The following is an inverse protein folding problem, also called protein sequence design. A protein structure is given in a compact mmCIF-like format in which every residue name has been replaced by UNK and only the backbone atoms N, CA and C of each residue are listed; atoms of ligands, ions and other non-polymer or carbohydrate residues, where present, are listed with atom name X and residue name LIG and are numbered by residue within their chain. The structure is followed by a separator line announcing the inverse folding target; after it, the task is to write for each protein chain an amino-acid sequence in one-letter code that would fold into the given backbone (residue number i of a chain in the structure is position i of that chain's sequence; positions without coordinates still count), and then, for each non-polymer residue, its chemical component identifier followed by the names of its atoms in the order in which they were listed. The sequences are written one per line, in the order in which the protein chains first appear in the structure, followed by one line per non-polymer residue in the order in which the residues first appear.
data_IF_822709643478
#
_entry.id   IF_822709643478
#
_cell.length_a   1.000
_cell.length_b   1.000
_cell.length_c   1.000
_cell.angle_alpha   90.00
_cell.angle_beta   90.00
_cell.angle_gamma   90.00
#
_symmetry.space_group_name_H-M   'P 1'
#
loop_
_entity.id
_entity.type
_entity.pdbx_description
1 polymer ?
#
# COMPACT_ATOMS: atom_id res chain seq x y z
N UNK A 1 6.38 6.23 -4.56
CA UNK A 1 5.50 7.43 -4.84
C UNK A 1 5.37 8.59 -4.26
N UNK A 2 4.74 9.44 -4.93
CA UNK A 2 4.85 11.26 -4.16
C UNK A 2 6.60 11.79 -3.33
N UNK A 3 7.48 10.82 -3.06
CA UNK A 3 8.80 11.16 -2.86
C UNK A 3 9.06 12.81 -2.94
N UNK A 4 9.54 13.11 -4.69
CA UNK A 4 9.82 14.32 -4.79
C UNK A 4 8.70 15.68 -4.47
N UNK A 5 7.44 15.16 -4.73
CA UNK A 5 6.50 15.89 -4.26
C UNK A 5 5.93 16.36 -2.49
N UNK A 6 6.44 15.25 -2.54
CA UNK A 6 6.56 14.96 -0.55
C UNK A 6 7.97 15.83 -0.16
N UNK A 7 8.98 15.85 -0.92
CA UNK A 7 10.06 16.87 -0.38
C UNK A 7 10.13 18.15 -0.87
N UNK A 8 9.39 18.17 -1.70
CA UNK A 8 9.09 19.68 -2.17
C UNK A 8 8.11 20.31 -1.48
N UNK A 9 7.12 19.97 -1.47
CA UNK A 9 5.87 20.45 -0.54
C UNK A 9 6.24 20.20 0.99
N UNK A 10 6.50 19.55 1.68
CA UNK A 10 7.43 19.41 3.19
C UNK A 10 8.25 20.47 3.65
N UNK A 11 9.16 20.89 2.16
CA UNK A 11 9.87 21.80 2.75
C UNK A 11 9.15 23.51 2.50
N UNK A 12 8.95 23.46 1.20
CA UNK A 12 7.96 24.72 1.08
C UNK A 12 6.69 25.16 2.16
N UNK A 13 6.08 24.03 3.04
CA UNK A 13 5.03 24.27 3.51
C UNK A 13 6.07 24.50 5.55
N UNK A 14 6.63 24.82 5.25
CA UNK A 14 7.76 24.85 6.60
C UNK A 14 8.13 25.88 6.25
N UNK A 15 8.18 26.98 5.87
CA UNK A 15 8.84 28.37 5.62
C UNK A 15 7.39 29.51 5.60
N UNK A 16 6.40 28.88 5.75
CA UNK A 16 5.42 30.36 6.09
C UNK A 16 5.50 30.39 7.58
N UNK A 17 5.79 32.12 7.08
CA UNK A 17 6.55 33.07 8.33
C UNK A 17 5.14 34.22 8.09
N UNK A 18 4.74 34.26 9.64
CA UNK A 18 3.89 35.21 10.36
C UNK A 18 2.80 35.17 11.60
N UNK A 19 2.29 35.97 11.87
CA UNK A 19 1.95 35.81 13.11
C UNK A 19 0.34 36.23 12.86
N UNK A 20 -0.53 35.39 13.45
CA UNK A 20 -1.97 35.58 13.73
C UNK A 20 -2.68 35.51 12.92
N UNK A 21 -2.80 35.89 11.49
CA UNK A 21 -3.52 35.83 10.40
C UNK A 21 -2.86 35.49 8.48
N UNK A 22 -3.87 34.39 8.45
CA UNK A 22 -2.96 34.19 6.67
C UNK A 22 -3.18 35.32 5.96
N UNK A 23 -2.98 35.44 5.05
CA UNK A 23 -2.88 37.13 4.06
C UNK A 23 -2.44 36.59 2.58
N UNK A 24 -2.57 36.93 1.68
CA UNK A 24 -2.84 36.77 0.51
C UNK A 24 -1.24 37.12 0.00
N UNK A 25 -0.30 38.25 0.63
CA UNK A 25 1.23 37.99 0.62
C UNK A 25 2.14 37.55 1.13
N UNK A 26 1.52 37.05 2.43
CA UNK A 26 2.38 35.63 3.33
C UNK A 26 2.12 34.29 2.98
N UNK A 27 1.28 34.11 1.77
CA UNK A 27 1.23 32.79 1.20
C UNK A 27 1.35 32.67 -0.21
N UNK A 28 1.65 33.92 -0.79
CA UNK A 28 1.73 34.16 -2.02
C UNK A 28 3.10 33.09 -2.97
N UNK A 29 3.82 33.11 -2.41
CA UNK A 29 4.94 32.31 -2.67
C UNK A 29 5.03 31.49 -2.52
N UNK A 30 4.25 30.66 -1.68
CA UNK A 30 3.73 29.10 -0.81
C UNK A 30 3.10 28.86 -2.18
N UNK A 31 1.94 29.42 -2.52
CA UNK A 31 1.23 28.79 -3.59
C UNK A 31 1.44 28.86 -4.66
N UNK A 32 2.93 29.83 -5.02
CA UNK A 32 3.32 28.98 -6.04
C UNK A 32 4.41 28.40 -6.62
N UNK A 33 5.13 28.01 -5.25
CA UNK A 33 5.80 26.96 -5.05
C UNK A 33 5.01 25.16 -5.18
N UNK A 34 3.79 25.69 -4.29
CA UNK A 34 2.85 24.40 -4.26
C UNK A 34 2.68 24.16 -5.68
N UNK A 35 2.31 25.05 -6.42
CA UNK A 35 2.06 24.93 -7.79
C UNK A 35 2.89 24.66 -8.81
N UNK A 36 4.13 25.10 -8.54
CA UNK A 36 5.66 24.13 -9.26
C UNK A 36 5.43 22.91 -9.00
N UNK A 37 5.33 22.51 -7.53
CA UNK A 37 5.40 21.26 -7.03
C UNK A 37 4.72 20.03 -7.68
N UNK A 38 3.02 20.62 -7.91
CA UNK A 38 2.35 19.84 -8.74
C UNK A 38 2.33 19.22 -10.24
N UNK A 39 3.13 20.44 -10.57
CA UNK A 39 3.12 20.75 -12.04
C UNK A 39 4.41 19.41 -12.61
N UNK A 40 5.54 19.17 -11.72
CA UNK A 40 6.54 19.20 -12.01
C UNK A 40 5.77 17.38 -11.25
N UNK A 41 5.08 16.94 -10.64
CA UNK A 41 4.03 15.65 -10.62
C UNK A 41 3.46 15.63 -11.46
N UNK A 42 3.47 15.63 -12.58
CA UNK A 42 2.34 15.72 -13.64
C UNK A 42 1.31 16.17 -13.24
N UNK A 43 0.81 16.42 -12.55
CA UNK A 43 -0.84 16.80 -12.26
C UNK A 43 -1.37 17.37 -13.69
N UNK A 44 -2.41 17.22 -13.70
CA UNK A 44 -3.39 18.09 -15.07
C UNK A 44 -3.41 19.51 -14.89
N UNK A 45 -2.89 19.86 -15.86
CA UNK A 45 -2.78 21.89 -15.71
C UNK A 45 -4.55 22.49 -15.11
N UNK A 46 -5.31 22.25 -15.57
CA UNK A 46 -6.90 22.49 -15.09
C UNK A 46 -7.09 22.26 -13.35
N UNK A 47 -6.42 20.59 -13.14
CA UNK A 47 -6.82 20.50 -11.71
C UNK A 47 -5.61 21.23 -10.68
N UNK A 48 -4.47 21.93 -11.11
CA UNK A 48 -3.45 22.18 -10.53
C UNK A 48 -3.95 24.15 -10.32
N UNK A 49 -4.76 24.40 -11.14
CA UNK A 49 -5.67 25.62 -11.10
C UNK A 49 -6.17 25.66 -10.68
N UNK A 50 -7.27 24.91 -10.07
CA UNK A 50 -8.66 24.55 -9.65
C UNK A 50 -8.10 24.41 -7.90
N UNK A 51 -7.16 23.63 -7.95
CA UNK A 51 -6.37 23.39 -6.49
C UNK A 51 -5.92 24.65 -5.74
N UNK A 52 -4.94 25.28 -6.74
CA UNK A 52 -4.50 26.58 -6.18
C UNK A 52 -5.77 27.77 -6.16
N UNK A 53 -6.59 27.71 -6.70
CA UNK A 53 -7.93 28.57 -6.17
C UNK A 53 -8.38 28.37 -5.05
N UNK A 54 -9.04 26.98 -4.78
CA UNK A 54 -9.18 26.54 -3.65
C UNK A 54 -8.55 26.80 -2.42
N UNK A 55 -7.50 26.40 -2.72
CA UNK A 55 -6.31 26.55 -1.36
C UNK A 55 -6.10 28.17 -0.98
N UNK A 56 -6.40 29.19 -2.19
CA UNK A 56 -6.17 30.58 -1.63
C UNK A 56 -7.37 31.05 -1.28
N UNK A 57 -8.44 30.60 -1.84
CA UNK A 57 -9.67 31.11 -1.42
C UNK A 57 -10.06 30.49 0.03
N UNK A 58 -10.00 29.55 0.54
CA UNK A 58 -9.70 29.05 2.23
C UNK A 58 -8.54 29.14 2.96
N UNK A 59 -7.52 30.12 2.36
CA UNK A 59 -6.47 30.10 3.10
C UNK A 59 -6.62 31.83 3.54
N UNK A 60 -7.20 32.43 2.80
CA UNK A 60 -7.19 33.74 2.88
C UNK A 60 -7.98 34.41 3.82
N UNK A 61 -7.84 34.85 5.03
CA UNK A 61 -8.56 35.74 5.94
C UNK A 61 -8.70 35.17 6.88
N UNK A 62 -8.39 33.44 7.10
CA UNK A 62 -8.42 32.65 7.97
C UNK A 62 -7.70 32.69 9.28
N UNK A 63 -8.49 33.24 10.32
CA UNK A 63 -7.70 33.69 11.65
C UNK A 63 -7.00 32.16 12.20
N UNK A 64 -5.74 32.56 12.51
CA UNK A 64 -4.85 31.19 13.33
C UNK A 64 -4.93 31.36 14.53
N UNK A 65 -5.69 30.17 15.35
CA UNK A 65 -5.61 30.26 16.87
C UNK A 65 -4.53 30.05 17.37
N UNK A 66 -4.65 30.66 18.48
CA UNK A 66 -3.38 31.16 19.75
C UNK A 66 -2.67 29.61 19.56
N UNK A 67 -3.60 28.10 19.97
CA UNK A 67 -2.76 26.54 19.58
C UNK A 67 -1.74 27.03 18.68
N UNK A 68 -2.00 27.07 17.55
CA UNK A 68 -1.57 27.10 16.10
C UNK A 68 -1.07 28.08 15.66
N UNK A 69 0.37 27.71 14.59
CA UNK A 69 0.84 28.95 13.60
C UNK A 69 0.43 28.71 12.15
N UNK A 70 1.03 29.95 11.62
CA UNK A 70 0.27 29.79 10.03
C UNK A 70 0.45 28.83 9.19
N UNK A 71 2.11 28.38 9.55
CA UNK A 71 1.89 27.44 8.44
C UNK A 71 1.48 26.09 9.09
N UNK A 72 1.01 25.52 10.32
CA UNK A 72 0.26 24.36 10.47
C UNK A 72 -1.78 24.58 9.72
N UNK A 73 -1.71 25.59 9.95
CA UNK A 73 -3.19 25.87 9.47
C UNK A 73 -3.11 25.98 7.82
N UNK A 74 -2.21 26.43 7.01
CA UNK A 74 -2.26 26.14 5.56
C UNK A 74 -1.68 25.03 5.25
N UNK A 75 -0.78 23.83 6.21
CA UNK A 75 -0.86 22.77 5.57
C UNK A 75 -2.39 21.75 5.85
N UNK A 76 -3.06 22.44 7.22
CA UNK A 76 -4.18 21.07 7.14
C UNK A 76 -5.46 21.65 5.91
N UNK A 77 -5.26 23.32 5.31
CA UNK A 77 -5.85 23.53 4.35
C UNK A 77 -5.80 22.81 3.06
N UNK A 78 -3.98 22.84 2.73
CA UNK A 78 -3.77 22.08 1.52
C UNK A 78 -4.07 20.58 1.66
N UNK A 79 -3.52 19.77 2.97
CA UNK A 79 -4.48 18.61 2.90
C UNK A 79 -5.88 18.17 2.77
N UNK A 80 -6.43 18.93 3.48
CA UNK A 80 -8.46 19.10 2.73
C UNK A 80 -8.23 19.34 1.66
N UNK A 81 -7.62 19.96 1.32
CA UNK A 81 -8.00 20.13 -0.63
C UNK A 81 -7.22 19.02 -0.95
N UNK A 82 -6.09 18.57 -0.90
CA UNK A 82 -5.91 17.08 -1.37
C UNK A 82 -6.72 16.08 -1.77
N UNK A 83 -7.37 15.85 -0.13
CA UNK A 83 -8.30 15.18 0.15
C UNK A 83 -9.32 15.04 -0.85
N UNK A 84 -10.00 16.68 -1.23
CA UNK A 84 -11.29 16.72 -1.79
C UNK A 84 -10.61 16.07 -3.58
N UNK A 85 -9.98 16.43 -3.91
CA UNK A 85 -9.50 16.28 -5.43
C UNK A 85 -9.42 14.80 -5.42
N UNK A 86 -8.71 14.39 -4.32
CA UNK A 86 -8.60 12.61 -4.88
C UNK A 86 -9.72 11.99 -4.28
N UNK A 87 -10.97 12.37 -3.46
CA UNK A 87 -12.16 11.71 -3.10
C UNK A 87 -12.27 11.87 -1.80
N UNK A 88 -13.36 12.25 -0.64
CA UNK A 88 -13.51 12.16 0.98
C UNK A 88 -13.37 11.17 1.15
N UNK A 89 -13.60 9.59 1.06
CA UNK A 89 -13.50 8.57 1.58
C UNK A 89 -13.06 7.49 0.42
N UNK A 90 -12.61 6.27 0.97
CA UNK A 90 -12.57 5.32 0.22
C UNK A 90 -14.08 4.49 -0.34
N UNK A 91 -14.25 4.32 -1.65
CA UNK A 91 -15.36 4.08 -1.71
C UNK A 91 -14.85 2.16 -1.98
N UNK A 92 -15.32 1.15 -1.81
CA UNK A 92 -15.29 -0.02 -2.04
C UNK A 92 -16.02 -0.72 -3.19
N UNK A 93 -15.80 -1.77 -3.80
CA UNK A 93 -16.45 -1.99 -4.48
C UNK A 93 -17.81 -2.52 -4.80
N UNK A 94 -18.88 -1.83 -5.22
CA UNK A 94 -20.18 -2.63 -5.23
C UNK A 94 -20.49 -3.88 -5.47
N UNK A 95 -20.69 -4.92 -4.65
CA UNK A 95 -20.73 -6.56 -5.33
C UNK A 95 -22.23 -6.79 -5.06
N UNK A 96 -23.05 -5.95 -4.60
CA UNK A 96 -24.46 -6.07 -4.04
C UNK A 96 -25.05 -6.35 -5.29
N UNK A 97 -25.42 -7.35 -6.06
CA UNK A 97 -26.24 -7.74 -7.18
C UNK A 97 -26.27 -9.34 -6.97
N UNK A 98 -27.42 -9.80 -7.56
CA UNK A 98 -27.51 -11.33 -7.60
C UNK A 98 -26.32 -11.87 -8.78
N UNK A 99 -25.71 -13.00 -7.64
CA UNK A 99 -24.44 -13.64 -8.04
C UNK A 99 -24.47 -14.47 -9.58
N UNK A 100 -23.82 -14.07 -10.25
CA UNK A 100 -22.34 -13.70 -10.00
C UNK A 100 -22.43 -12.27 -10.36
N UNK A 101 -21.53 -11.54 -9.61
CA UNK A 101 -21.08 -9.95 -9.54
C UNK A 101 -20.41 -9.81 -10.34
N UNK A 102 -20.45 -9.59 -11.67
CA UNK A 102 -19.75 -9.30 -12.79
C UNK A 102 -19.21 -8.00 -12.81
N UNK A 103 -17.47 -8.08 -12.68
CA UNK A 103 -16.27 -7.19 -12.79
C UNK A 103 -16.03 -7.29 -13.95
N UNK A 104 -15.86 -5.61 -14.79
CA UNK A 104 -14.95 -5.85 -16.03
C UNK A 104 -14.24 -4.83 -15.63
N UNK A 105 -12.72 -5.33 -16.79
CA UNK A 105 -11.86 -4.33 -16.23
C UNK A 105 -11.03 -3.80 -17.58
N UNK A 106 -11.09 -2.81 -17.35
CA UNK A 106 -10.81 -1.87 -18.97
C UNK A 106 -9.76 -1.22 -18.97
N UNK A 107 -9.03 -0.96 -20.13
CA UNK A 107 -7.66 0.04 -20.22
C UNK A 107 -6.87 -0.72 -21.14
N UNK A 108 -5.54 0.33 -21.10
CA UNK A 108 -4.50 0.55 -22.14
C UNK A 108 -3.61 -0.63 -21.91
N UNK A 109 -3.00 -1.39 -23.38
CA UNK A 109 -2.48 -2.26 -22.71
C UNK A 109 -0.91 -1.97 -21.72
N UNK A 110 -0.52 -2.61 -20.95
CA UNK A 110 0.68 -2.62 -20.21
C UNK A 110 0.43 -1.81 -18.87
N UNK A 111 -1.03 -1.39 -18.91
CA UNK A 111 -1.60 -0.89 -17.71
C UNK A 111 -1.65 -1.48 -16.39
N UNK A 112 -1.45 -3.01 -16.81
CA UNK A 112 -1.44 -4.07 -15.40
C UNK A 112 -2.91 -4.56 -14.93
N UNK A 113 -3.88 -4.49 -16.31
CA UNK A 113 -4.90 -5.03 -15.87
C UNK A 113 -5.02 -6.55 -15.57
N UNK A 114 -4.62 -7.59 -16.47
CA UNK A 114 -4.50 -9.30 -15.97
C UNK A 114 -3.68 -9.14 -14.41
N UNK A 115 -2.86 -8.80 -14.44
CA UNK A 115 -2.25 -9.01 -13.08
C UNK A 115 -2.91 -8.20 -11.55
N UNK A 116 -4.11 -7.11 -11.82
CA UNK A 116 -4.65 -6.10 -11.33
C UNK A 116 -6.23 -7.40 -11.07
N UNK A 117 -6.68 -8.08 -12.30
CA UNK A 117 -7.23 -9.25 -11.63
C UNK A 117 -7.12 -10.37 -11.09
N UNK A 118 -5.61 -10.89 -11.25
CA UNK A 118 -5.20 -11.80 -10.02
C UNK A 118 -5.33 -11.25 -8.75
N UNK A 119 -4.84 -10.31 -8.31
CA UNK A 119 -4.19 -9.25 -7.16
C UNK A 119 -6.03 -9.05 -6.79
N UNK A 120 -6.83 -8.68 -7.40
CA UNK A 120 -8.20 -8.40 -7.47
C UNK A 120 -8.83 -9.83 -6.29
N UNK A 121 -8.85 -10.82 -7.47
CA UNK A 121 -9.27 -12.32 -6.87
C UNK A 121 -8.72 -12.73 -5.78
N UNK A 122 -7.49 -12.13 -5.33
CA UNK A 122 -6.38 -12.68 -4.49
C UNK A 122 -7.70 -12.14 -2.93
N UNK A 123 -7.42 -10.54 -2.92
CA UNK A 123 -8.46 -9.82 -2.15
C UNK A 123 -9.33 -10.32 -1.80
N UNK A 124 -10.58 -10.70 -2.89
CA UNK A 124 -11.89 -10.84 -2.58
C UNK A 124 -12.19 -12.22 -1.96
N UNK A 125 -11.00 -13.36 -2.86
CA UNK A 125 -11.00 -14.69 -1.88
C UNK A 125 -10.49 -14.84 -0.28
N UNK A 126 -9.74 -13.75 -0.08
CA UNK A 126 -8.80 -13.61 1.37
C UNK A 126 -9.64 -13.07 2.21
N UNK A 127 -10.03 -11.68 1.78
CA UNK A 127 -10.56 -10.81 2.85
C UNK A 127 -11.69 -10.83 2.74
N UNK A 128 -12.71 -10.92 1.62
CA UNK A 128 -14.30 -11.07 1.82
C UNK A 128 -14.83 -12.03 1.53
N UNK A 129 -13.86 -13.15 1.42
CA UNK A 129 -14.62 -14.76 1.20
C UNK A 129 -15.34 -15.30 0.48
N UNK A 130 -15.22 -14.54 -0.67
CA UNK A 130 -16.16 -14.63 -2.09
C UNK A 130 -15.66 -15.76 -2.93
N UNK A 131 -16.28 -16.52 -3.32
CA UNK A 131 -16.14 -17.26 -4.61
C UNK A 131 -15.86 -17.21 -5.76
N UNK A 132 -14.62 -16.67 -6.10
CA UNK A 132 -14.03 -16.12 -7.16
C UNK A 132 -14.12 -17.00 -8.65
N UNK A 133 -14.47 -16.45 -9.66
CA UNK A 133 -14.66 -17.29 -11.22
C UNK A 133 -13.24 -15.20 -11.62
N UNK A 134 -12.40 -16.05 -12.67
CA UNK A 134 -11.35 -15.43 -13.65
C UNK A 134 -11.76 -15.94 -14.87
N UNK A 135 -11.70 -14.88 -15.93
CA UNK A 135 -11.80 -15.06 -17.18
C UNK A 135 -11.13 -13.98 -18.35
N UNK A 136 -10.32 -14.17 -18.86
CA UNK A 136 -9.96 -13.86 -20.11
C UNK A 136 -10.70 -13.41 -21.43
N UNK A 137 -11.35 -12.50 -21.67
CA UNK A 137 -11.41 -11.32 -22.67
C UNK A 137 -10.49 -11.32 -24.09
N UNK A 138 -8.89 -11.41 -23.44
CA UNK A 138 -8.08 -10.95 -24.67
C UNK A 138 -7.48 -11.88 -24.96
N UNK A 139 -8.47 -12.25 -26.15
CA UNK A 139 -8.33 -13.25 -27.73
C UNK A 139 -6.91 -13.05 -28.47
N UNK A 140 -6.76 -11.61 -28.44
CA UNK A 140 -5.16 -11.04 -29.17
C UNK A 140 -4.41 -11.53 -29.06
N UNK A 141 -4.25 -11.93 -27.50
CA UNK A 141 -2.76 -12.59 -26.98
C UNK A 141 -2.35 -13.76 -26.02
N UNK A 142 -2.74 -14.64 -26.90
CA UNK A 142 -2.49 -15.84 -26.15
C UNK A 142 -2.23 -16.03 -25.06
N UNK A 143 -0.82 -14.97 -24.51
CA UNK A 143 0.08 -14.92 -23.71
C UNK A 143 -0.57 -14.39 -22.20
N UNK A 144 -1.20 -13.22 -22.76
CA UNK A 144 -2.36 -12.82 -21.55
C UNK A 144 -3.27 -13.75 -20.89
N UNK A 145 -4.07 -15.15 -21.93
CA UNK A 145 -4.86 -16.07 -21.04
C UNK A 145 -3.79 -17.28 -20.49
N UNK A 146 -2.47 -17.39 -21.21
CA UNK A 146 -2.20 -18.38 -20.24
C UNK A 146 -1.45 -17.53 -18.68
N UNK A 147 -1.16 -16.14 -19.11
CA UNK A 147 -0.86 -15.12 -17.65
C UNK A 147 -1.78 -15.85 -16.62
N UNK A 148 -2.92 -15.47 -17.11
CA UNK A 148 -4.39 -15.21 -16.11
C UNK A 148 -4.48 -16.96 -15.59
N UNK A 149 -4.26 -17.57 -16.21
CA UNK A 149 -4.54 -19.20 -15.90
C UNK A 149 -3.27 -19.62 -14.88
N UNK A 150 -2.48 -19.24 -14.40
CA UNK A 150 -1.17 -19.07 -14.50
C UNK A 150 -1.41 -18.49 -12.83
N UNK A 151 -1.93 -16.83 -12.62
CA UNK A 151 -2.13 -16.20 -11.70
C UNK A 151 -3.20 -16.71 -10.70
N UNK A 152 -4.57 -17.08 -11.37
CA UNK A 152 -5.54 -17.55 -11.44
C UNK A 152 -5.08 -19.29 -10.29
N UNK A 153 -4.40 -20.18 -10.60
CA UNK A 153 -3.46 -21.41 -10.07
C UNK A 153 -2.31 -20.89 -8.69
N UNK A 154 -1.93 -19.96 -8.70
CA UNK A 154 -1.29 -18.85 -7.83
C UNK A 154 -1.93 -18.48 -6.72
N UNK A 155 -3.29 -17.87 -7.02
CA UNK A 155 -4.14 -17.40 -6.01
C UNK A 155 -4.99 -18.55 -5.37
N UNK A 156 -5.10 -19.23 -6.12
CA UNK A 156 -5.78 -20.49 -6.17
C UNK A 156 -7.81 -20.35 -6.13
N UNK A 157 -7.95 -19.51 -6.98
CA UNK A 157 -9.27 -19.40 -7.45
C UNK A 157 -9.40 -20.17 -9.12
N UNK A 158 -10.96 -20.38 -9.63
CA UNK A 158 -11.48 -20.98 -10.56
C UNK A 158 -10.53 -19.98 -11.82
N UNK A 159 -10.35 -20.50 -13.01
CA UNK A 159 -9.93 -19.96 -14.54
C UNK A 159 -11.23 -20.84 -15.50
N UNK A 160 -11.97 -19.87 -16.15
CA UNK A 160 -12.11 -20.18 -16.95
C UNK A 160 -11.85 -20.36 -18.01
N UNK A 161 -11.79 -21.32 -18.74
CA UNK A 161 -10.84 -21.53 -19.90
C UNK A 161 -11.35 -20.96 -21.68
N UNK A 162 -10.71 -19.83 -22.17
CA UNK A 162 -10.89 -19.01 -23.17
C UNK A 162 -9.89 -19.65 -24.20
N UNK A 163 -9.97 -19.05 -25.56
CA UNK A 163 -9.12 -19.35 -26.74
C UNK A 163 -9.17 -18.34 -27.75
N UNK A 164 -8.10 -18.32 -28.15
CA UNK A 164 -7.65 -17.10 -29.50
C UNK A 164 -9.12 -17.09 -30.47
N UNK A 165 -9.80 -18.72 -30.65
CA UNK A 165 -10.55 -18.54 -31.62
C UNK A 165 -12.07 -18.31 -31.50
N UNK A 166 -12.27 -18.02 -30.59
CA UNK A 166 -13.62 -17.69 -29.69
C UNK A 166 -13.68 -16.29 -29.63
N UNK A 167 -14.51 -15.90 -29.81
CA UNK A 167 -15.45 -13.69 -29.46
C UNK A 167 -15.69 -13.66 -28.03
N UNK A 168 -14.61 -12.31 -27.79
CA UNK A 168 -14.64 -11.68 -26.24
C UNK A 168 -16.20 -12.22 -25.57
N UNK A 169 -17.07 -11.85 -26.76
CA UNK A 169 -18.54 -11.34 -25.87
C UNK A 169 -19.37 -13.01 -25.56
N UNK A 170 -19.07 -14.09 -26.20
CA UNK A 170 -18.79 -15.56 -26.13
C UNK A 170 -18.52 -16.52 -25.18
N UNK A 171 -17.01 -15.67 -24.92
CA UNK A 171 -16.44 -15.96 -23.69
C UNK A 171 -17.20 -15.53 -22.23
N UNK A 172 -17.34 -14.05 -22.46
CA UNK A 172 -17.86 -13.36 -21.10
C UNK A 172 -19.27 -14.13 -20.66
N UNK A 173 -20.48 -14.47 -21.79
CA UNK A 173 -21.53 -14.87 -21.36
C UNK A 173 -21.23 -16.20 -21.24
N UNK A 174 -20.53 -17.63 -21.61
CA UNK A 174 -20.28 -18.33 -21.55
C UNK A 174 -19.87 -18.39 -20.39
N UNK A 175 -19.08 -17.89 -19.42
CA UNK A 175 -18.19 -17.71 -17.86
C UNK A 175 -19.72 -16.92 -17.25
N UNK A 176 -20.16 -16.35 -17.68
CA UNK A 176 -21.28 -15.95 -16.80
C UNK A 176 -22.27 -17.16 -16.32
N UNK A 177 -23.11 -17.88 -17.44
CA UNK A 177 -23.49 -18.89 -17.37
C UNK A 177 -23.00 -19.91 -16.70
N UNK A 178 -21.51 -20.28 -16.50
CA UNK A 178 -21.00 -21.22 -15.56
C UNK A 178 -20.62 -20.75 -14.42
N UNK A 179 -20.94 -19.69 -13.76
CA UNK A 179 -20.64 -18.70 -12.76
C UNK A 179 -22.11 -18.77 -11.94
N UNK A 180 -23.45 -18.70 -12.43
CA UNK A 180 -24.18 -19.39 -12.36
C UNK A 180 -24.42 -20.60 -11.68
N UNK A 181 -23.97 -21.82 -12.75
CA UNK A 181 -24.51 -23.04 -12.69
C UNK A 181 -23.48 -23.28 -11.12
N UNK A 182 -22.15 -22.85 -11.22
CA UNK A 182 -21.53 -23.46 -10.23
C UNK A 182 -20.87 -22.14 -8.71
N UNK A 183 -22.09 -21.79 -8.85
CA UNK A 183 -22.29 -20.93 -7.49
C UNK A 183 -21.31 -19.57 -7.27
N UNK A 184 -20.90 -19.23 -7.93
CA UNK A 184 -19.70 -18.00 -8.11
C UNK A 184 -20.29 -16.96 -7.05
N UNK A 185 -19.60 -16.21 -6.77
CA UNK A 185 -19.91 -15.07 -5.93
C UNK A 185 -19.86 -13.64 -6.64
N UNK A 186 -18.41 -13.96 -7.42
CA UNK A 186 -18.00 -13.06 -8.51
C UNK A 186 -17.37 -13.34 -9.45
N UNK A 187 -17.36 -13.06 -10.34
CA UNK A 187 -16.89 -12.97 -12.26
C UNK A 187 -15.84 -11.54 -12.49
N UNK A 188 -14.70 -12.17 -12.44
CA UNK A 188 -13.69 -10.66 -12.91
C UNK A 188 -13.16 -11.23 -14.39
N UNK A 189 -13.71 -10.42 -15.30
CA UNK A 189 -13.40 -10.01 -17.08
C UNK A 189 -12.30 -9.64 -17.15
N UNK A 190 -11.08 -10.25 -18.03
CA UNK A 190 -9.88 -9.25 -18.12
C UNK A 190 -10.25 -9.11 -19.94
N UNK A 191 -9.97 -8.01 -20.07
CA UNK A 191 -10.20 -7.35 -21.33
C UNK A 191 -8.74 -7.45 -22.03
N UNK A 192 -8.90 -7.19 -23.01
CA UNK A 192 -7.90 -6.76 -24.49
C UNK A 192 -7.24 -5.41 -24.23
N UNK A 193 -6.39 -5.03 -24.47
CA UNK A 193 -6.12 -3.59 -24.40
C UNK A 193 -5.12 -3.65 -25.71
N UNK A 194 -5.10 -2.30 -26.14
CA UNK A 194 -4.26 -1.71 -27.15
C UNK A 194 -3.37 -0.57 -26.91
N UNK A 195 -2.24 -0.23 -27.27
CA UNK A 195 -0.93 0.81 -27.12
C UNK A 195 -1.51 1.89 -27.12
N UNK A 196 -2.91 2.08 -27.84
CA UNK A 196 -3.66 3.95 -27.42
C UNK A 196 -5.25 3.45 -27.84
N UNK A 197 -5.37 4.56 -27.47
CA UNK A 197 -7.03 4.48 -27.67
C UNK A 197 -7.45 4.78 -28.58
N UNK A 198 -8.51 3.99 -29.85
CA UNK A 198 -8.64 3.77 -30.92
C UNK A 198 -10.19 3.35 -30.71
N UNK A 199 -11.02 3.92 -32.12
CA UNK A 199 -12.16 3.57 -32.39
C UNK A 199 -13.06 2.08 -32.28
N UNK A 200 -11.96 1.21 -32.90
CA UNK A 200 -12.28 0.05 -32.88
C UNK A 200 -11.80 -0.80 -31.80
N UNK A 201 -11.36 -0.60 -30.85
CA UNK A 201 -11.26 -1.12 -29.54
C UNK A 201 -12.39 -0.64 -28.75
N UNK A 202 -12.70 0.79 -28.54
CA UNK A 202 -13.57 1.14 -27.96
C UNK A 202 -15.21 0.62 -27.95
N UNK A 203 -15.27 0.80 -29.78
CA UNK A 203 -16.36 0.10 -29.91
C UNK A 203 -16.64 -1.34 -29.85
N UNK A 204 -15.60 -2.56 -29.15
CA UNK A 204 -15.44 -3.87 -28.60
C UNK A 204 -15.60 -3.87 -27.40
N UNK A 205 -15.35 -3.12 -26.48
CA UNK A 205 -15.31 -2.89 -25.26
C UNK A 205 -16.61 -2.53 -24.54
N UNK A 206 -17.24 -1.42 -25.84
CA UNK A 206 -18.61 -1.15 -25.29
C UNK A 206 -19.73 -2.20 -26.03
N UNK A 207 -19.48 -3.05 -27.06
CA UNK A 207 -20.37 -4.02 -27.33
C UNK A 207 -19.97 -5.11 -26.01
N UNK A 208 -19.10 -5.59 -25.74
CA UNK A 208 -18.89 -6.65 -24.58
C UNK A 208 -19.46 -6.23 -23.28
N UNK A 209 -19.17 -4.69 -23.22
CA UNK A 209 -19.87 -4.09 -21.94
C UNK A 209 -21.24 -4.27 -21.90
N UNK A 210 -22.15 -4.02 -22.97
CA UNK A 210 -23.66 -3.93 -23.34
C UNK A 210 -24.09 -5.34 -23.43
N UNK A 211 -23.41 -6.58 -23.37
CA UNK A 211 -24.00 -7.64 -23.64
C UNK A 211 -23.84 -8.64 -21.98
N UNK A 212 -22.57 -7.82 -21.33
CA UNK A 212 -22.49 -9.10 -20.07
C UNK A 212 -23.03 -7.81 -19.12
N UNK A 213 -23.64 -6.41 -18.93
CA UNK A 213 -24.22 -5.99 -18.15
C UNK A 213 -23.08 -6.11 -16.93
N UNK A 214 -22.19 -5.69 -16.88
CA UNK A 214 -21.25 -5.67 -15.48
C UNK A 214 -21.71 -4.69 -14.43
N UNK A 215 -21.86 -4.95 -13.17
CA UNK A 215 -21.85 -4.32 -11.83
C UNK A 215 -20.97 -3.19 -11.39
N UNK A 216 -19.89 -3.34 -12.20
CA UNK A 216 -19.01 -2.96 -11.83
C UNK A 216 -17.41 -3.02 -12.84
N UNK A 217 -17.69 -1.90 -13.34
CA UNK A 217 -16.57 -1.66 -14.70
C UNK A 217 -15.51 -0.55 -14.03
N UNK A 218 -14.42 -1.16 -14.21
CA UNK A 218 -13.11 -0.90 -13.66
C UNK A 218 -12.24 -0.23 -14.72
N UNK A 219 -12.03 1.09 -14.22
CA UNK A 219 -10.57 1.70 -14.92
C UNK A 219 -9.32 1.34 -14.67
N UNK A 220 -8.52 0.85 -15.27
CA UNK A 220 -6.85 0.36 -14.77
C UNK A 220 -5.74 1.08 -15.43
N UNK A 221 -5.12 2.13 -14.90
CA UNK A 221 -4.45 2.79 -15.46
C UNK A 221 -3.01 2.59 -14.85
N UNK A 222 -2.11 2.84 -15.35
CA UNK A 222 -0.18 3.19 -14.66
C UNK A 222 -0.33 4.54 -14.60
N UNK A 223 0.04 4.25 -13.03
CA UNK A 223 0.51 5.89 -12.51
C UNK A 223 1.72 6.35 -12.92
N UNK A 224 2.26 5.95 -13.48
CA UNK A 224 3.73 6.24 -14.13
C UNK A 224 3.66 6.92 -15.21
N UNK A 225 2.48 6.92 -16.11
CA UNK A 225 1.66 8.08 -17.46
C UNK A 225 1.39 9.08 -17.57
N UNK A 226 1.77 9.64 -15.96
CA UNK A 226 1.32 11.57 -15.73
C UNK A 226 -0.34 11.82 -16.46
N UNK A 227 0.47 12.88 -17.02
CA UNK A 227 -0.73 13.37 -17.62
C UNK A 227 -1.99 12.52 -18.87
N UNK A 228 -1.12 11.44 -19.38
CA UNK A 228 -1.69 10.67 -20.51
C UNK A 228 -2.83 9.52 -20.07
N UNK A 229 -2.35 9.49 -18.60
CA UNK A 229 -3.72 8.72 -17.39
C UNK A 229 -4.76 9.56 -17.35
N UNK A 230 -4.75 10.90 -17.17
CA UNK A 230 -6.06 11.42 -17.19
C UNK A 230 -6.53 11.84 -18.39
N UNK A 231 -6.07 11.81 -19.69
CA UNK A 231 -6.14 11.77 -21.05
C UNK A 231 -7.01 10.63 -21.15
N UNK A 232 -6.65 9.02 -21.08
CA UNK A 232 -6.86 7.97 -21.55
C UNK A 232 -8.08 8.01 -20.64
N UNK A 233 -7.82 8.47 -19.14
CA UNK A 233 -9.39 7.89 -17.96
C UNK A 233 -10.34 8.63 -18.92
N UNK A 234 -10.41 9.96 -19.08
CA UNK A 234 -11.47 10.48 -20.06
C UNK A 234 -12.39 10.05 -21.09
N UNK A 235 -11.19 9.42 -22.19
CA UNK A 235 -11.53 8.77 -23.37
C UNK A 235 -12.26 7.39 -23.03
N UNK A 236 -12.05 6.36 -22.06
CA UNK A 236 -12.58 5.66 -21.00
C UNK A 236 -14.05 5.54 -20.66
N UNK A 237 -14.13 7.29 -19.75
CA UNK A 237 -15.30 7.62 -19.10
C UNK A 237 -16.31 7.87 -20.26
N UNK A 238 -15.75 8.51 -21.32
CA UNK A 238 -16.79 8.88 -22.22
C UNK A 238 -17.38 7.87 -23.05
N UNK A 239 -16.79 6.86 -22.62
CA UNK A 239 -16.96 5.63 -23.35
C UNK A 239 -17.76 4.77 -22.95
N UNK A 240 -17.97 4.47 -21.78
CA UNK A 240 -17.95 3.78 -20.53
C UNK A 240 -18.73 4.23 -19.88
N UNK A 241 -19.67 3.85 -19.13
CA UNK A 241 -20.49 3.84 -17.60
C UNK A 241 -19.53 3.13 -16.43
N UNK A 242 -17.80 3.99 -16.48
CA UNK A 242 -17.28 3.62 -14.81
C UNK A 242 -17.72 3.80 -14.03
N UNK A 243 -17.16 2.77 -12.86
CA UNK A 243 -17.48 2.55 -11.93
C UNK A 243 -16.55 3.14 -10.97
N UNK A 244 -15.08 2.59 -10.77
CA UNK A 244 -14.04 3.50 -9.99
C UNK A 244 -13.06 3.16 -11.33
N UNK A 245 -11.51 3.36 -10.61
CA UNK A 245 -10.10 3.08 -10.97
C UNK A 245 -9.63 2.36 -10.53
N UNK A 246 -8.64 1.91 -10.86
CA UNK A 246 -7.24 1.22 -10.31
C UNK A 246 -6.13 1.49 -10.61
N UNK A 247 -5.02 2.20 -9.73
CA UNK A 247 -4.05 2.91 -10.17
C UNK A 247 -3.32 1.94 -9.85
N UNK A 248 -2.29 1.24 -11.06
CA UNK A 248 -1.14 0.66 -10.98
C UNK A 248 0.18 1.35 -10.74
N UNK A 249 1.01 0.30 -10.24
CA UNK A 249 2.57 0.62 -11.08
C UNK A 249 2.45 1.76 -9.61
N UNK A 250 2.04 1.88 -8.45
CA UNK A 250 2.41 2.99 -7.94
C UNK A 250 3.82 3.05 -6.73
N UNK A 251 4.25 2.03 -6.65
CA UNK A 251 5.74 1.53 -5.74
C UNK A 251 6.77 2.12 -7.00
N UNK A 252 6.70 2.36 -8.42
CA UNK A 252 7.56 2.59 -9.02
C UNK A 252 7.85 4.29 -9.26
N UNK A 253 8.95 4.63 -9.76
CA UNK A 253 9.03 6.53 -9.84
C UNK A 253 8.01 6.94 -10.13
N UNK A 254 6.94 7.04 -9.51
CA UNK A 254 5.47 7.77 -10.27
C UNK A 254 5.70 8.80 -9.54
N UNK A 255 5.41 9.90 -10.22
CA UNK A 255 5.61 11.79 -9.89
C UNK A 255 4.17 11.42 -8.68
N UNK A 256 2.89 10.64 -9.23
CA UNK A 256 1.53 10.86 -8.42
C UNK A 256 0.73 11.70 -9.19
N UNK A 257 0.79 12.58 -10.09
CA UNK A 257 0.30 13.46 -10.42
C UNK A 257 -1.09 12.77 -11.50
N UNK A 258 -1.04 11.05 -11.32
CA UNK A 258 -2.43 10.36 -12.22
C UNK A 258 -3.24 10.23 -10.87
N UNK A 259 -2.70 9.99 -9.91
CA UNK A 259 -3.51 9.96 -9.21
C UNK A 259 -4.66 11.34 -8.31
N UNK A 260 -4.36 12.49 -8.62
CA UNK A 260 -4.64 13.81 -8.24
C UNK A 260 -5.54 14.16 -9.71
N UNK A 261 -4.97 13.90 -10.63
CA UNK A 261 -5.80 14.13 -11.77
C UNK A 261 -6.94 13.18 -12.49
N UNK A 262 -6.67 11.64 -12.29
CA UNK A 262 -7.86 11.20 -12.92
C UNK A 262 -9.20 10.68 -12.11
N UNK A 263 -9.33 11.44 -11.17
CA UNK A 263 -10.96 11.70 -10.78
C UNK A 263 -11.54 12.87 -10.65
N UNK A 264 -10.47 13.73 -10.66
CA UNK A 264 -11.04 15.13 -10.58
C UNK A 264 -11.54 14.98 -12.30
N UNK A 265 -10.60 14.52 -13.78
CA UNK A 265 -11.38 14.14 -14.51
C UNK A 265 -12.94 13.41 -15.58
N UNK A 266 -12.58 12.60 -13.89
CA UNK A 266 -13.37 11.02 -14.88
C UNK A 266 -15.01 11.63 -13.55
N UNK A 267 -14.36 12.07 -12.66
CA UNK A 267 -15.90 11.86 -11.70
C UNK A 267 -15.86 10.62 -10.78
N UNK A 268 -15.03 9.75 -11.01
CA UNK A 268 -14.95 8.52 -10.52
C UNK A 268 -13.76 8.50 -9.42
N UNK A 269 -14.61 7.03 -8.46
CA UNK A 269 -13.38 7.37 -7.77
C UNK A 269 -12.17 5.79 -7.97
N UNK A 270 -11.40 6.61 -7.34
CA UNK A 270 -10.25 5.37 -7.40
C UNK A 270 -10.57 4.83 -6.07
N UNK A 271 -10.69 3.37 -6.22
CA UNK A 271 -10.98 2.01 -5.36
C UNK A 271 -9.53 1.52 -5.03
N UNK A 272 -8.95 1.18 -5.76
CA UNK A 272 -7.88 0.45 -5.72
C UNK A 272 -6.38 1.41 -6.36
N UNK A 273 -5.13 0.59 -5.56
CA UNK A 273 -3.74 1.46 -5.56
C UNK A 273 -2.72 -0.09 -5.64
N UNK A 274 -2.20 -0.12 -6.74
CA UNK A 274 -1.42 -1.10 -6.64
C UNK A 274 0.20 -0.95 -6.23
N UNK A 275 1.17 -1.41 -5.03
CA UNK A 275 2.05 -0.61 -4.93
C UNK A 275 3.35 -1.84 -4.47
N UNK A 276 3.09 -2.64 -5.76
CA UNK A 276 4.27 -3.87 -6.17
C UNK A 276 3.87 -5.04 -7.02
N UNK A 277 4.48 -6.03 -7.36
CA UNK A 277 4.55 -6.74 -8.25
C UNK A 277 3.53 -7.93 -7.75
N UNK A 278 3.52 -8.13 -6.21
CA UNK A 278 3.45 -9.37 -5.27
C UNK A 278 1.49 -9.22 -5.23
N UNK A 279 0.90 -9.79 -5.26
CA UNK A 279 -0.75 -10.86 -5.29
C UNK A 279 -1.39 -9.90 -4.49
N UNK A 280 -0.22 -9.33 -3.29
CA UNK A 280 -0.91 -9.22 -1.67
C UNK A 280 -0.45 -7.52 -1.91
N UNK A 281 -0.10 -6.84 -3.23
CA UNK A 281 0.00 -6.11 -2.86
C UNK A 281 -0.91 -5.02 -3.88
N UNK A 282 -2.27 -5.25 -3.68
CA UNK A 282 -3.59 -4.11 -3.55
C UNK A 282 -4.15 -3.83 -2.75
N UNK A 283 -3.54 -2.77 -2.43
CA UNK A 283 -4.64 -2.04 -1.39
C UNK A 283 -5.92 -0.98 -1.93
N UNK A 284 -6.60 -0.86 -0.46
CA UNK A 284 -8.19 0.21 -0.78
C UNK A 284 -7.06 1.05 -0.79
N UNK A 285 -7.93 2.53 -2.14
CA UNK A 285 -7.40 3.50 -2.17
C UNK A 285 -8.10 4.81 -0.77
N UNK A 286 -7.16 4.69 0.04
CA UNK A 286 -7.08 5.58 1.10
C UNK A 286 -7.50 7.44 0.70
N UNK A 287 -7.96 8.60 0.21
CA UNK A 287 -7.26 9.77 0.07
C UNK A 287 -6.62 10.59 1.05
N UNK A 288 -6.99 10.54 2.76
CA UNK A 288 -6.49 11.19 3.77
C UNK A 288 -5.43 10.81 3.83
N UNK A 289 -5.03 8.75 3.65
CA UNK A 289 -3.82 8.80 3.93
C UNK A 289 -2.81 9.02 2.62
N UNK A 290 -3.15 8.97 1.43
CA UNK A 290 -2.35 9.60 0.62
C UNK A 290 -1.95 10.51 0.57
N UNK A 291 -2.85 12.30 0.98
CA UNK A 291 -2.72 13.55 1.14
C UNK A 291 -1.54 13.25 2.32
N UNK A 292 -1.68 12.54 3.65
CA UNK A 292 -0.84 12.47 4.61
C UNK A 292 0.48 12.51 3.95
N UNK A 293 0.80 11.09 2.95
CA UNK A 293 2.09 10.88 2.31
C UNK A 293 2.60 11.69 1.79
N UNK A 294 1.77 12.48 0.68
CA UNK A 294 2.03 13.56 0.14
C UNK A 294 2.84 15.30 0.78
N UNK A 295 2.27 15.51 2.00
CA UNK A 295 2.51 16.51 2.93
C UNK A 295 4.17 15.78 3.71
N UNK A 296 4.06 14.90 3.69
CA UNK A 296 5.46 13.97 4.42
C UNK A 296 5.17 13.61 6.00
N UNK A 297 3.83 13.45 5.91
CA UNK A 297 3.48 13.73 7.57
C UNK A 297 3.46 11.66 8.10
N UNK A 298 3.54 10.97 6.96
CA UNK A 298 3.45 9.66 7.03
C UNK A 298 2.64 9.35 6.96
N UNK A 299 2.57 7.97 6.91
CA UNK A 299 1.20 6.83 7.07
C UNK A 299 1.05 5.84 8.29
N UNK A 300 1.08 6.44 9.11
CA UNK A 300 0.84 5.62 10.60
C UNK A 300 -0.50 4.34 10.60
N UNK A 301 -1.80 4.39 10.06
CA UNK A 301 -2.60 3.88 10.35
C UNK A 301 -2.72 2.60 8.98
N UNK A 302 -1.99 2.50 7.72
CA UNK A 302 -1.38 1.75 6.95
C UNK A 302 -0.54 0.85 7.76
N UNK A 303 1.03 1.23 8.14
CA UNK A 303 1.69 0.83 8.68
C UNK A 303 0.58 -0.73 9.67
N UNK A 304 -0.25 0.59 10.69
CA UNK A 304 -0.49 -0.58 11.89
C UNK A 304 -1.47 -1.46 11.17
N UNK A 305 -2.32 -1.39 10.40
CA UNK A 305 -2.91 -2.14 9.40
C UNK A 305 -2.42 -3.18 8.81
N UNK A 306 -1.38 -3.24 8.09
CA UNK A 306 -0.35 -4.20 7.93
C UNK A 306 0.72 -4.75 9.16
N UNK A 307 0.67 -4.18 10.04
CA UNK A 307 1.26 -5.08 10.86
C UNK A 307 -0.14 -5.76 11.60
N UNK A 308 -1.02 -5.55 11.57
CA UNK A 308 -1.90 -6.25 11.75
C UNK A 308 -2.46 -7.68 11.30
N UNK A 309 -2.50 -7.28 9.78
CA UNK A 309 -2.74 -8.27 8.88
C UNK A 309 -1.37 -9.54 9.11
N UNK A 310 -0.53 -9.11 9.06
CA UNK A 310 1.29 -10.14 8.78
C UNK A 310 1.06 -10.67 9.86
N UNK A 311 1.08 -10.06 10.86
CA UNK A 311 1.17 -10.75 12.90
C UNK A 311 0.40 -11.54 12.75
N UNK A 312 0.87 -12.94 12.89
CA UNK A 312 0.46 -14.15 13.33
C UNK A 312 -0.39 -14.21 14.76
N UNK A 313 -1.23 -13.51 15.47
CA UNK A 313 -1.70 -13.45 16.26
C UNK A 313 -1.74 -14.52 17.10
N UNK A 314 -1.62 -16.23 17.07
CA UNK A 314 -1.71 -17.48 17.96
C UNK A 314 -0.15 -17.15 17.89
N UNK A 315 0.87 -16.63 17.02
CA UNK A 315 2.59 -16.80 17.33
C UNK A 315 2.56 -15.54 18.53
N UNK A 316 2.31 -14.38 17.86
CA UNK A 316 2.48 -13.44 19.32
C UNK A 316 1.87 -13.60 20.56
N UNK A 317 0.73 -14.42 20.84
CA UNK A 317 -0.07 -14.84 21.92
C UNK A 317 0.58 -16.19 22.38
N UNK A 318 1.35 -16.77 21.65
CA UNK A 318 2.59 -18.16 22.74
C UNK A 318 3.43 -17.31 22.93
N UNK A 319 4.26 -16.25 22.58
CA UNK A 319 5.22 -15.53 23.20
C UNK A 319 4.93 -14.74 24.23
N UNK A 320 4.04 -14.10 24.19
CA UNK A 320 3.72 -13.25 24.98
C UNK A 320 3.08 -14.00 26.62
N UNK A 321 2.87 -15.30 26.15
CA UNK A 321 2.43 -16.37 27.16
C UNK A 321 3.63 -16.94 27.74
N UNK A 322 4.88 -17.08 26.47
CA UNK A 322 5.86 -17.46 27.42
C UNK A 322 6.95 -17.11 27.74
N UNK A 323 6.68 -15.77 27.54
CA UNK A 323 7.50 -14.51 28.42
C UNK A 323 6.76 -14.46 29.91
N UNK A 324 5.19 -14.30 29.89
CA UNK A 324 4.89 -13.74 31.30
C UNK A 324 5.08 -14.80 32.28
N UNK A 325 5.29 -16.59 31.28
CA UNK A 325 5.64 -17.89 32.32
C UNK A 325 7.15 -17.45 32.72
N UNK A 326 7.99 -16.82 32.33
CA UNK A 326 9.47 -16.62 32.59
C UNK A 326 9.98 -17.89 32.05
N UNK A 327 9.70 -18.33 30.89
CA UNK A 327 10.22 -19.23 29.92
C UNK A 327 11.02 -18.31 29.25
N UNK A 328 12.03 -18.23 29.33
CA UNK A 328 13.09 -16.90 28.64
C UNK A 328 13.00 -16.81 27.16
N UNK A 329 12.98 -15.51 26.47
CA UNK A 329 13.44 -15.69 25.29
C UNK A 329 14.76 -16.51 24.26
N UNK A 330 14.90 -17.35 23.47
CA UNK A 330 15.38 -18.40 22.74
C UNK A 330 15.57 -18.48 21.81
N UNK A 331 16.61 -18.78 21.25
CA UNK A 331 16.80 -18.44 19.56
C UNK A 331 15.99 -18.94 18.42
N UNK A 332 15.20 -19.19 18.92
CA UNK A 332 14.35 -20.28 18.15
C UNK A 332 12.94 -19.15 17.89
N UNK A 333 12.78 -18.53 18.93
CA UNK A 333 12.22 -17.48 18.91
C UNK A 333 12.48 -16.50 18.48
N UNK A 334 13.37 -15.97 18.07
CA UNK A 334 14.40 -14.97 17.72
C UNK A 334 14.39 -15.66 16.04
N UNK A 335 14.22 -16.56 15.46
CA UNK A 335 14.19 -16.97 13.92
C UNK A 335 13.16 -16.00 13.72
N UNK A 336 11.68 -16.67 14.39
CA UNK A 336 10.40 -16.91 13.96
C UNK A 336 9.96 -15.27 14.17
N UNK A 337 10.83 -14.71 14.94
CA UNK A 337 11.05 -13.05 14.45
C UNK A 337 11.58 -12.67 13.39
N UNK A 338 12.62 -12.90 13.07
CA UNK A 338 13.37 -12.54 11.94
C UNK A 338 12.35 -13.12 10.94
N UNK A 339 11.89 -14.56 10.53
CA UNK A 339 10.87 -14.45 9.86
C UNK A 339 9.79 -13.90 9.02
N UNK A 340 9.04 -13.31 10.65
CA UNK A 340 7.81 -12.40 10.49
C UNK A 340 8.40 -11.07 9.97
N UNK A 341 9.71 -10.59 10.34
CA UNK A 341 10.15 -9.59 9.99
C UNK A 341 10.42 -9.25 8.12
N UNK A 342 10.58 -10.71 7.84
CA UNK A 342 10.83 -10.85 6.62
C UNK A 342 9.45 -10.84 5.65
N UNK A 343 8.61 -11.25 6.19
CA UNK A 343 7.52 -11.42 5.70
C UNK A 343 6.63 -10.17 5.92
N UNK A 344 6.78 -9.30 6.39
CA UNK A 344 6.18 -8.02 6.55
C UNK A 344 6.79 -6.48 5.66
N UNK A 345 7.71 -7.79 4.98
CA UNK A 345 8.15 -6.77 4.14
C UNK A 345 9.69 -5.79 3.96
N UNK A 346 10.06 -6.30 5.24
CA UNK A 346 11.49 -6.06 5.82
C UNK A 346 11.37 -4.30 6.85
N UNK A 347 12.26 -4.33 7.13
CA UNK A 347 12.50 -2.91 8.00
C UNK A 347 12.32 -1.91 6.51
N UNK A 348 12.45 -1.88 5.82
CA UNK A 348 12.36 -1.14 4.84
C UNK A 348 11.31 0.06 4.59
N UNK A 349 9.75 -1.32 4.51
CA UNK A 349 8.99 -0.65 4.33
C UNK A 349 8.23 -0.16 5.42
N UNK A 350 8.26 -0.50 6.75
CA UNK A 350 8.43 -0.13 7.81
C UNK A 350 8.49 0.96 7.94
N UNK A 351 10.09 1.64 7.73
CA UNK A 351 10.55 3.31 7.81
C UNK A 351 9.89 3.66 7.04
N UNK A 352 9.47 3.44 5.48
CA UNK A 352 9.12 4.71 5.08
C UNK A 352 8.05 5.12 4.76
N UNK A 353 6.92 4.38 5.87
CA UNK A 353 5.78 4.79 6.50
C UNK A 353 5.61 5.29 8.01
N UNK A 354 7.10 5.42 8.65
CA UNK A 354 7.37 6.22 9.92
C UNK A 354 7.06 7.72 9.58
N UNK A 355 6.81 8.65 10.15
CA UNK A 355 6.70 10.24 10.17
C UNK A 355 7.92 10.47 10.49
N UNK A 356 8.58 11.50 9.60
CA UNK A 356 9.79 11.93 9.20
C UNK A 356 11.25 11.10 9.17
N UNK A 357 11.13 10.36 8.66
CA UNK A 357 12.24 8.76 8.61
C UNK A 357 12.74 8.94 7.38
N UNK A 358 11.80 9.10 6.43
CA UNK A 358 11.42 9.10 4.85
C UNK A 358 13.15 9.53 4.00
N UNK A 359 13.84 10.67 4.87
CA UNK A 359 15.21 11.19 4.36
C UNK A 359 16.67 10.13 4.94
N UNK A 360 15.87 9.75 6.16
CA UNK A 360 17.00 8.30 6.75
C UNK A 360 16.97 6.84 5.71
N UNK A 361 16.06 6.44 4.78
CA UNK A 361 15.93 5.87 4.57
C UNK A 361 17.03 5.77 3.13
N UNK A 362 17.56 6.41 2.64
CA UNK A 362 18.79 6.28 1.65
C UNK A 362 20.12 6.05 2.42
N UNK A 363 20.61 6.35 3.15
CA UNK A 363 21.65 5.80 3.98
C UNK A 363 21.29 4.89 4.76
N UNK A 364 20.27 4.39 5.01
CA UNK A 364 19.81 2.86 5.69
C UNK A 364 20.10 1.35 4.67
N UNK A 365 20.03 1.93 3.91
CA UNK A 365 19.41 1.11 2.34
C UNK A 365 20.99 0.35 1.70
N UNK A 366 21.92 0.99 2.19
CA UNK A 366 23.23 0.34 1.78
C UNK A 366 23.68 -0.69 3.14
N UNK A 367 22.93 -0.10 4.30
CA UNK A 367 23.51 -0.99 5.18
C UNK A 367 22.40 -2.17 5.39
N UNK A 368 20.83 -2.30 5.44
CA UNK A 368 19.73 -2.89 5.56
C UNK A 368 19.69 -4.15 4.60
N UNK A 369 20.84 -4.79 4.23
CA UNK A 369 20.70 -5.70 3.18
C UNK A 369 19.84 -6.84 3.69
N UNK A 370 18.81 -7.24 3.08
CA UNK A 370 17.96 -8.30 2.93
C UNK A 370 19.03 -9.92 3.32
N UNK A 371 20.42 -9.58 2.44
CA UNK A 371 21.41 -10.47 2.58
C UNK A 371 21.29 -11.10 3.86
N UNK A 372 21.72 -10.05 4.90
CA UNK A 372 21.92 -9.83 6.62
C UNK A 372 20.84 -11.32 7.03
N UNK A 373 19.90 -11.06 6.87
CA UNK A 373 18.56 -11.58 7.66
C UNK A 373 18.75 -12.85 7.54
N UNK A 374 18.81 -13.25 5.99
CA UNK A 374 18.96 -14.68 5.32
C UNK A 374 20.02 -15.37 5.72
N UNK A 375 21.52 -14.17 6.04
CA UNK A 375 22.44 -15.24 7.11
C UNK A 375 22.37 -15.65 8.28
N UNK A 376 21.61 -14.15 9.07
CA UNK A 376 21.14 -14.49 10.37
C UNK A 376 20.43 -16.35 10.39
N UNK A 377 19.52 -16.17 10.06
CA UNK A 377 18.83 -17.43 9.50
C UNK A 377 19.28 -18.63 9.02
N UNK A 378 20.06 -18.63 8.17
CA UNK A 378 21.07 -19.70 7.95
C UNK A 378 21.59 -20.13 9.35
N UNK A 379 22.44 -18.89 9.75
CA UNK A 379 23.43 -19.59 10.88
C UNK A 379 22.13 -20.29 12.38
N UNK A 380 21.16 -19.79 12.49
CA UNK A 380 20.68 -20.42 13.04
C UNK A 380 19.67 -21.76 13.08
N UNK A 381 19.39 -22.19 11.91
CA UNK A 381 18.76 -23.54 11.30
C UNK A 381 19.82 -24.26 11.08
N UNK A 382 21.47 -23.63 11.27
CA UNK A 382 22.48 -24.74 11.15
C UNK A 382 22.53 -25.31 12.49
N UNK A 383 21.99 -24.63 13.69
CA UNK A 383 22.05 -25.18 15.03
C UNK A 383 21.08 -26.18 15.45
N UNK A 384 21.27 -26.94 16.25
CA UNK A 384 20.63 -28.25 16.90
C UNK A 384 19.70 -27.22 17.77
N UNK A 385 18.65 -28.38 17.64
CA UNK A 385 16.92 -27.69 18.60
C UNK A 385 18.10 -27.53 20.06
N UNK A 386 18.58 -28.52 20.54
CA UNK A 386 18.68 -27.92 21.88
C UNK A 386 20.01 -26.84 21.95
N UNK A 387 20.43 -26.51 20.69
CA UNK A 387 21.70 -25.17 20.93
C UNK A 387 20.78 -24.21 20.67
N UNK A 388 19.71 -23.98 19.91
CA UNK A 388 18.40 -23.01 20.33
C UNK A 388 18.08 -22.47 21.17
N UNK A 389 17.30 -23.73 21.70
CA UNK A 389 16.75 -23.27 23.18
C UNK A 389 17.80 -23.16 24.36
N UNK A 390 19.02 -23.81 24.17
CA UNK A 390 20.21 -23.28 25.49
C UNK A 390 21.30 -22.64 24.48
N UNK A 391 21.32 -21.41 24.27
CA UNK A 391 22.52 -20.73 23.74
C UNK A 391 23.54 -20.98 24.53
N UNK A 392 24.05 -21.11 26.22
CA UNK A 392 24.97 -20.91 26.31
C UNK A 392 25.92 -22.56 26.31
N UNK A 393 25.32 -23.24 25.51
CA UNK A 393 26.26 -24.39 25.19
C UNK A 393 27.03 -23.86 23.86
N UNK A 394 27.00 -22.91 23.18
CA UNK A 394 27.49 -23.08 21.96
C UNK A 394 28.78 -22.42 21.97
N UNK A 395 29.75 -23.19 22.26
CA UNK A 395 31.27 -23.13 22.53
C UNK A 395 32.22 -22.79 21.27
N UNK A 396 33.62 -23.08 21.23
CA UNK A 396 34.21 -22.47 20.17
C UNK A 396 34.00 -23.96 18.83
N UNK A 397 33.83 -25.20 19.03
CA UNK A 397 33.44 -26.70 18.13
C UNK A 397 32.33 -25.97 18.11
N UNK A 398 31.76 -25.61 18.28
CA UNK A 398 30.34 -25.91 18.02
C UNK A 398 29.89 -24.26 17.27
N UNK A 399 30.25 -23.36 17.35
CA UNK A 399 30.90 -22.03 16.46
C UNK A 399 31.17 -22.31 15.30
N UNK A 400 32.56 -23.42 14.99
CA UNK A 400 33.10 -23.58 13.63
C UNK A 400 32.35 -24.93 12.89
N UNK A 401 31.38 -25.67 13.82
CA UNK A 401 30.17 -26.23 12.98
C UNK A 401 29.36 -25.43 12.58
N UNK A 402 28.47 -24.44 12.88
CA UNK A 402 27.33 -23.96 13.05
C UNK A 402 28.05 -22.63 11.50
N UNK A 403 28.99 -22.49 11.97
CA UNK A 403 29.53 -21.68 10.32
C UNK A 403 30.17 -21.80 9.26
N UNK A 404 30.77 -23.18 9.00
CA UNK A 404 30.91 -24.32 8.28
C UNK A 404 29.13 -25.11 7.74
N UNK A 405 28.09 -25.28 8.69
CA UNK A 405 27.10 -25.50 8.16
C UNK A 405 25.88 -24.19 7.44
N UNK A 406 26.45 -23.11 8.08
CA UNK A 406 25.84 -21.83 7.17
C UNK A 406 26.55 -20.95 6.51
N UNK A 407 27.49 -21.96 6.05
CA UNK A 407 29.08 -21.20 4.78
C UNK A 407 28.78 -19.76 5.08
N UNK A 408 29.02 -19.03 6.67
CA UNK A 408 29.16 -18.29 7.43
C UNK A 408 30.29 -18.27 8.29
N UNK A 409 31.26 -16.98 8.38
CA UNK A 409 32.29 -16.90 9.30
C UNK A 409 31.75 -16.97 10.51
N UNK A 410 32.78 -17.49 11.63
CA UNK A 410 33.03 -17.61 13.39
C UNK A 410 32.07 -16.11 14.02
N UNK A 411 33.32 -15.10 13.00
CA UNK A 411 32.62 -13.69 13.86
C UNK A 411 31.46 -13.52 13.29
N UNK A 412 30.59 -14.29 12.33
CA UNK A 412 29.41 -13.44 11.95
C UNK A 412 28.14 -14.45 13.02
N UNK A 413 28.55 -15.45 13.23
CA UNK A 413 28.13 -16.65 14.39
C UNK A 413 28.08 -15.57 15.52
N UNK A 414 29.25 -14.82 16.11
CA UNK A 414 29.86 -14.69 17.28
C UNK A 414 28.94 -13.02 17.37
N UNK A 415 28.44 -12.85 16.22
CA UNK A 415 27.75 -11.01 16.28
C UNK A 415 26.74 -11.33 16.70
N UNK A 416 25.73 -12.40 15.84
CA UNK A 416 24.56 -12.93 16.19
C UNK A 416 24.19 -13.19 17.49
N UNK A 417 24.90 -14.11 17.93
CA UNK A 417 24.62 -14.66 19.85
C UNK A 417 25.26 -13.56 20.56
N UNK A 418 25.63 -12.00 19.89
CA UNK A 418 25.71 -11.04 21.29
C UNK A 418 24.54 -10.22 20.54
N UNK A 419 23.62 -10.12 19.30
CA UNK A 419 22.66 -9.42 19.00
C UNK A 419 21.53 -10.35 19.86
N UNK A 420 21.61 -11.23 19.90
CA UNK A 420 20.76 -11.86 20.75
C UNK A 420 20.51 -11.72 21.87
N UNK A 421 21.75 -12.28 22.90
CA UNK A 421 21.98 -11.81 24.24
C UNK A 421 21.27 -9.93 24.55
N UNK A 422 21.52 -9.42 23.53
CA UNK A 422 21.09 -7.32 24.01
C UNK A 422 19.73 -7.61 23.89
N UNK A 423 19.30 -8.27 23.01
CA UNK A 423 17.36 -8.52 22.77
C UNK A 423 16.70 -9.28 23.95
N UNK A 424 17.32 -10.18 24.35
CA UNK A 424 17.15 -11.29 25.95
C UNK A 424 17.46 -10.16 26.81
N UNK A 425 18.06 -9.61 26.83
CA UNK A 425 18.06 -8.84 28.12
C UNK A 425 17.57 -7.38 27.88
N UNK A 426 16.77 -6.87 26.73
CA UNK A 426 15.41 -5.95 26.41
C UNK A 426 14.58 -6.34 27.10
N UNK A 427 13.94 -7.53 26.54
CA UNK A 427 12.69 -8.45 26.60
C UNK A 427 12.75 -8.76 28.42
N UNK A 428 13.76 -8.83 29.20
CA UNK A 428 13.87 -9.51 30.37
C UNK A 428 13.60 -7.83 31.07
N UNK A 429 14.03 -6.90 30.38
CA UNK A 429 13.63 -5.65 30.98
C UNK A 429 12.46 -4.88 31.17
N UNK A 430 11.57 -5.63 29.60
CA UNK A 430 10.24 -5.12 29.46
C UNK A 430 8.68 -5.81 30.37
N UNK A 431 9.81 -7.47 30.70
CA UNK A 431 8.69 -8.06 31.53
C UNK A 431 8.69 -7.84 33.01
N UNK A 432 9.58 -7.11 33.23
CA UNK A 432 10.12 -7.04 34.65
C UNK A 432 9.66 -5.86 35.18
N UNK A 433 8.15 -5.17 34.77
CA UNK A 433 7.76 -3.50 34.96
C UNK A 433 8.34 -2.15 34.52
N UNK A 434 9.10 -2.62 33.95
CA UNK A 434 10.13 -1.21 33.45
C UNK A 434 9.34 -0.50 31.94
N UNK A 435 8.21 -1.52 31.57
CA UNK A 435 7.26 -0.86 30.70
C UNK A 435 6.83 0.72 31.74
N UNK A 436 6.44 0.74 32.70
CA UNK A 436 6.02 1.60 33.45
C UNK A 436 6.78 3.12 33.58
N UNK A 437 7.80 2.28 33.74
CA UNK A 437 8.73 3.28 34.11
C UNK A 437 9.61 3.62 32.45
N UNK A 438 9.66 3.26 31.52
CA UNK A 438 9.99 3.67 30.52
C UNK A 438 8.78 4.84 29.63
N UNK A 439 7.50 4.40 29.72
CA UNK A 439 6.81 5.29 29.60
C UNK A 439 6.18 6.49 30.20
N UNK A 440 7.08 6.59 31.52
CA UNK A 440 7.19 7.59 32.38
C UNK A 440 7.76 8.70 32.14
N UNK A 441 9.15 7.90 31.48
CA UNK A 441 10.36 8.74 30.87
C UNK A 441 9.91 9.23 29.82
N UNK A 442 9.08 8.51 28.87
CA UNK A 442 8.98 8.87 27.30
C UNK A 442 8.09 10.33 27.62
N UNK A 443 7.19 9.97 28.38
CA UNK A 443 6.23 11.38 28.77
C UNK A 443 7.36 12.56 29.24
N UNK A 444 7.89 12.57 29.88
CA UNK A 444 8.89 13.63 30.31
C UNK A 444 10.04 13.92 28.83
N UNK A 445 10.03 13.35 27.95
CA UNK A 445 10.59 14.06 26.78
C UNK A 445 9.76 14.35 25.64
N UNK A 446 8.20 14.11 25.68
CA UNK A 446 7.49 14.84 24.88
C UNK A 446 7.38 16.98 25.21
N UNK A 447 7.65 17.55 24.52
CA UNK A 447 7.35 19.21 24.93
C UNK A 447 5.99 19.43 25.33
N UNK A 448 5.57 20.46 26.24
CA UNK A 448 4.37 20.21 26.74
C UNK A 448 3.54 20.85 25.91
N UNK A 449 2.56 20.03 25.14
CA UNK A 449 1.64 20.64 23.97
C UNK A 449 0.71 19.50 23.02
N UNK A 450 1.54 18.02 23.59
CA UNK A 450 0.64 16.53 22.72
C UNK A 450 -0.50 15.92 23.39
N UNK A 451 -1.59 16.55 24.82
CA UNK A 451 -1.80 15.49 25.63
C UNK A 451 -3.26 16.06 25.08
N UNK A 452 -3.62 15.19 23.96
CA UNK A 452 -5.40 15.59 23.95
C UNK A 452 -5.72 14.35 22.87
N UNK A 453 -5.93 13.30 23.71
CA UNK A 453 -7.14 12.30 22.59
C UNK A 453 -6.65 11.21 22.81
N UNK A 454 -5.90 10.32 23.82
CA UNK A 454 -5.58 9.01 23.94
C UNK A 454 -6.35 8.25 25.90
N UNK A 455 -7.88 9.07 25.69
CA UNK A 455 -8.39 8.56 26.85
C UNK A 455 -9.38 7.70 26.41
N UNK A 456 -9.58 6.62 26.03
CA UNK A 456 -10.77 5.69 25.78
C UNK A 456 -10.71 4.18 24.95
N UNK A 457 -9.94 3.36 25.44
CA UNK A 457 -9.35 2.30 24.80
C UNK A 457 -8.84 1.17 25.89
N UNK A 458 -10.05 0.73 27.32
CA UNK A 458 -9.72 0.05 27.66
C UNK A 458 -10.93 -0.37 28.57
N UNK A 459 -12.05 -1.60 28.04
CA UNK A 459 -13.33 -1.58 28.96
C UNK A 459 -13.25 -1.94 30.40
N UNK A 460 -13.81 -1.65 31.52
CA UNK A 460 -13.50 -2.00 32.74
C UNK A 460 -14.07 -3.57 32.85
N UNK A 461 -13.64 -3.88 34.00
CA UNK A 461 -13.52 -4.97 34.05
C UNK A 461 -14.64 -5.58 34.35
#
# INVERSE_FOLDING_TARGET
MFENLSERLGKTLKNISGKGRLTEDNIKDTLREVRMALLEADVALPVVRDFIGQVKERAVGTEVSKSLNPGQVFIKIVQSELESVMGQVNESLNLAAQPPAVVLMAGLQGAGKTTSVGKLASLLKEREKKKVLVVSADVYRPAAIKQLETLATEVGVEFFPSSEDQKPIDIANAAIDFARKHFFDVLLVDTAGRLHVDGEMMGEIQALHKAIDPVETLFVVDAMTGQDAANTAKAFNDALPLTGVILTKADGDARGGAALSVRNITGKPIKFIGMGEKLDALEAFHPERIASRILGMGDVLSLIEEVERKVDKDKAQKLAKKVQKGKGFDLQDFKEQLEQMRNMGGMMSMMDKMPGMGNMSAQIKDKANDKSFTQMEAIINSMTPGERTRPDVIKGGRKRRIAAGSGTQIQDVNRLLKQFTQMQKMMKKMSGGGMKKMMRNMKGMMPPGGAGGMGGMFPPR
#
